data_IF_028457908808
#
_entry.id   IF_028457908808
#
_cell.length_a   1.000
_cell.length_b   1.000
_cell.length_c   1.000
_cell.angle_alpha   90.00
_cell.angle_beta   90.00
_cell.angle_gamma   90.00
#
_symmetry.space_group_name_H-M   'P 1'
#
loop_
_entity.id
_entity.type
_entity.pdbx_description
1 polymer ?
#
# COMPACT_ATOMS: atom_id res chain seq x y z
N UNK A 1 15.86 -39.50 43.94
CA UNK A 1 14.28 -38.85 43.70
C UNK A 1 14.65 -37.47 43.05
N UNK A 2 15.95 -36.37 43.23
CA UNK A 2 15.63 -34.94 41.98
C UNK A 2 15.72 -34.93 40.47
N UNK A 3 16.04 -36.15 39.91
CA UNK A 3 16.16 -36.18 38.10
C UNK A 3 15.53 -35.66 37.72
N UNK A 4 13.77 -36.73 37.93
CA UNK A 4 12.69 -36.34 37.28
C UNK A 4 12.15 -34.91 37.64
N UNK A 5 11.80 -34.27 39.17
CA UNK A 5 11.83 -32.82 39.10
C UNK A 5 12.71 -31.87 38.02
N UNK A 6 13.72 -32.29 37.75
CA UNK A 6 14.99 -31.23 37.24
C UNK A 6 14.29 -31.67 35.48
N UNK A 7 13.98 -32.93 35.15
CA UNK A 7 13.48 -33.07 33.20
C UNK A 7 11.85 -32.45 33.43
N UNK A 8 11.07 -32.29 34.27
CA UNK A 8 9.93 -32.06 34.33
C UNK A 8 9.88 -29.84 34.26
N UNK A 9 10.81 -29.65 34.56
CA UNK A 9 11.30 -28.67 34.92
C UNK A 9 11.71 -27.78 33.48
N UNK A 10 12.42 -28.40 32.59
CA UNK A 10 12.92 -28.11 31.51
C UNK A 10 11.96 -28.60 30.41
N UNK A 11 11.11 -29.71 30.46
CA UNK A 11 9.89 -29.66 29.60
C UNK A 11 8.86 -28.67 29.59
N UNK A 12 9.16 -28.36 30.87
CA UNK A 12 7.63 -26.78 31.41
C UNK A 12 8.70 -25.74 30.59
N UNK A 13 9.96 -25.31 30.94
CA UNK A 13 10.64 -24.00 30.23
C UNK A 13 10.26 -24.27 28.46
N UNK A 14 10.82 -25.30 27.97
CA UNK A 14 10.58 -25.50 26.71
C UNK A 14 9.52 -25.40 25.71
N UNK A 15 8.48 -25.47 26.99
CA UNK A 15 6.95 -25.33 26.41
C UNK A 15 6.44 -24.19 26.30
N UNK A 16 7.10 -23.06 27.38
CA UNK A 16 6.78 -21.79 27.69
C UNK A 16 7.41 -21.16 26.61
N UNK A 17 8.95 -20.99 26.24
CA UNK A 17 9.34 -20.84 24.96
C UNK A 17 8.86 -21.19 23.68
N UNK A 18 8.49 -22.39 24.01
CA UNK A 18 7.89 -22.45 22.18
C UNK A 18 6.36 -21.97 22.17
N UNK A 19 5.45 -21.56 23.02
CA UNK A 19 4.45 -20.74 23.36
C UNK A 19 4.52 -19.19 22.69
N UNK A 20 5.67 -18.57 23.58
CA UNK A 20 6.06 -17.34 23.23
C UNK A 20 6.71 -17.09 21.58
N UNK A 21 6.87 -17.82 20.89
CA UNK A 21 7.08 -17.65 19.43
C UNK A 21 6.11 -17.25 19.00
N UNK A 22 4.57 -17.07 19.42
CA UNK A 22 3.95 -16.40 18.64
C UNK A 22 3.37 -14.81 18.98
N UNK A 23 3.96 -14.29 20.09
CA UNK A 23 3.97 -13.02 20.32
C UNK A 23 4.63 -12.30 19.42
N UNK A 24 5.81 -12.39 18.57
CA UNK A 24 6.72 -11.79 17.81
C UNK A 24 6.18 -11.32 16.54
N UNK A 25 5.49 -12.59 16.11
CA UNK A 25 5.13 -12.79 14.74
C UNK A 25 3.21 -12.06 14.13
N UNK A 26 3.18 -11.35 15.32
CA UNK A 26 1.98 -10.36 14.94
C UNK A 26 2.26 -8.81 14.04
N UNK A 27 3.04 -8.73 12.99
CA UNK A 27 3.09 -7.42 12.33
C UNK A 27 1.49 -7.02 11.97
N UNK A 28 1.46 -5.71 12.17
CA UNK A 28 0.18 -5.36 12.06
C UNK A 28 0.28 -5.30 10.41
N UNK A 29 0.13 -5.37 9.59
CA UNK A 29 -0.71 -4.95 8.61
C UNK A 29 -1.50 -4.15 8.54
N UNK A 30 -1.75 -2.98 7.66
CA UNK A 30 -2.89 -2.21 7.36
C UNK A 30 -4.14 -3.12 6.88
N UNK A 31 -5.19 -3.29 7.83
CA UNK A 31 -6.60 -3.91 7.39
C UNK A 31 -7.11 -4.12 5.37
N UNK A 32 -6.58 -3.26 4.96
CA UNK A 32 -6.90 -2.89 3.53
C UNK A 32 -5.09 -3.02 2.51
N UNK A 33 -5.10 -3.90 2.18
CA UNK A 33 -3.73 -3.44 0.93
C UNK A 33 -4.15 -2.52 0.10
N UNK A 34 -2.97 -1.59 -0.03
CA UNK A 34 -3.03 -0.01 -1.01
C UNK A 34 -2.82 -0.50 -2.13
N UNK A 35 -3.39 -0.60 -3.71
CA UNK A 35 -3.15 -0.73 -4.42
C UNK A 35 -3.26 0.66 -5.42
N UNK A 36 -2.07 1.31 -5.58
CA UNK A 36 -1.97 2.68 -6.04
C UNK A 36 -1.33 2.68 -7.55
N UNK A 37 -1.57 3.27 -8.29
CA UNK A 37 -1.23 3.84 -9.57
C UNK A 37 -0.80 5.43 -9.77
N UNK A 38 0.57 5.99 -10.05
CA UNK A 38 1.02 7.55 -10.35
C UNK A 38 0.55 7.81 -11.48
N UNK A 39 0.12 9.30 -11.81
CA UNK A 39 -0.30 9.50 -12.97
C UNK A 39 0.69 11.28 -12.65
N UNK A 40 2.07 10.72 -13.79
CA UNK A 40 2.65 12.05 -14.02
C UNK A 40 2.00 13.13 -14.74
N UNK A 41 1.93 14.32 -14.51
CA UNK A 41 1.85 15.73 -15.33
C UNK A 41 3.22 15.97 -16.01
N UNK A 42 4.35 15.52 -16.03
CA UNK A 42 5.55 16.30 -16.16
C UNK A 42 5.32 15.47 -17.96
N UNK A 43 5.57 16.36 -19.04
CA UNK A 43 5.47 16.26 -20.26
C UNK A 43 4.12 15.79 -20.67
N UNK A 44 3.05 15.78 -19.98
CA UNK A 44 1.93 15.32 -20.82
C UNK A 44 2.31 13.69 -21.16
N UNK A 45 2.78 12.81 -20.41
CA UNK A 45 2.86 11.54 -19.84
C UNK A 45 1.86 10.57 -20.24
N UNK A 46 1.27 10.60 -18.49
CA UNK A 46 -0.11 9.95 -18.50
C UNK A 46 -1.34 11.15 -18.44
N UNK A 47 -1.41 12.45 -17.94
CA UNK A 47 -2.16 13.65 -18.28
C UNK A 47 -1.61 14.74 -18.18
N UNK A 48 -2.83 15.61 -19.02
CA UNK A 48 -3.56 15.69 -19.80
C UNK A 48 -2.69 15.11 -20.91
N UNK A 49 -3.52 14.23 -21.91
CA UNK A 49 -3.28 13.89 -22.76
C UNK A 49 -2.33 14.90 -24.20
N UNK A 50 -2.76 16.03 -24.16
CA UNK A 50 -2.36 17.16 -24.38
C UNK A 50 -2.61 18.85 -23.75
N UNK A 51 -1.13 19.64 -24.13
CA UNK A 51 -1.36 20.49 -23.57
C UNK A 51 -2.52 21.98 -24.10
N UNK A 52 -3.18 21.84 -24.81
CA UNK A 52 -4.66 22.76 -25.25
C UNK A 52 -5.95 22.43 -25.14
N UNK A 53 -5.89 20.88 -24.82
CA UNK A 53 -6.86 20.49 -23.70
C UNK A 53 -8.40 21.88 -22.93
N UNK A 54 -9.19 22.18 -23.28
CA UNK A 54 -10.29 22.78 -22.90
C UNK A 54 -10.14 22.00 -20.83
N UNK A 55 -10.27 22.73 -19.93
CA UNK A 55 -10.71 22.23 -18.90
C UNK A 55 -12.25 20.91 -18.70
N UNK A 56 -12.76 21.33 -19.66
CA UNK A 56 -13.75 20.36 -19.70
C UNK A 56 -13.23 18.71 -20.40
N UNK A 57 -12.37 19.00 -21.27
CA UNK A 57 -11.80 17.82 -21.86
C UNK A 57 -10.84 17.32 -21.00
N UNK A 58 -10.11 17.96 -20.38
CA UNK A 58 -9.01 17.44 -18.91
C UNK A 58 -9.46 16.61 -18.09
N UNK A 59 -10.69 17.21 -17.49
CA UNK A 59 -11.69 16.51 -16.59
C UNK A 59 -12.59 15.08 -16.61
N UNK A 60 -12.60 15.38 -18.31
CA UNK A 60 -13.33 13.79 -18.71
C UNK A 60 -12.36 12.94 -19.38
N UNK A 61 -10.96 13.30 -19.53
CA UNK A 61 -9.66 12.64 -19.79
C UNK A 61 -9.42 11.60 -18.30
N UNK A 62 -9.32 12.63 -17.12
CA UNK A 62 -8.95 12.27 -15.81
C UNK A 62 -10.35 11.31 -15.48
N UNK A 63 -11.13 11.55 -15.46
CA UNK A 63 -12.36 10.64 -14.89
C UNK A 63 -12.29 8.99 -15.96
N UNK A 64 -12.17 9.18 -16.88
CA UNK A 64 -11.57 8.10 -17.94
C UNK A 64 -10.59 7.21 -17.24
N UNK A 65 -9.73 7.92 -17.09
CA UNK A 65 -7.86 7.24 -16.41
C UNK A 65 -8.91 6.82 -14.68
N UNK A 66 -9.51 7.36 -14.20
CA UNK A 66 -9.62 7.30 -12.76
C UNK A 66 -10.86 5.57 -13.10
N UNK A 67 -12.04 5.66 -13.55
CA UNK A 67 -12.62 4.50 -13.99
C UNK A 67 -12.08 3.55 -14.70
N UNK A 68 -11.03 3.65 -15.73
CA UNK A 68 -9.89 2.67 -15.72
C UNK A 68 -9.43 1.82 -14.36
N UNK A 69 -8.81 2.52 -13.73
CA UNK A 69 -8.08 2.02 -12.93
C UNK A 69 -8.94 1.50 -11.38
N UNK A 70 -10.30 1.88 -11.29
CA UNK A 70 -10.88 1.09 -10.58
C UNK A 70 -11.60 0.01 -11.17
N UNK A 71 -11.99 -0.30 -12.20
CA UNK A 71 -12.09 -1.42 -13.28
C UNK A 71 -11.03 -2.47 -13.14
N UNK A 72 -9.83 -2.08 -12.87
CA UNK A 72 -8.28 -2.54 -12.93
C UNK A 72 -8.15 -3.00 -11.19
N UNK A 73 -9.58 -2.75 -10.46
CA UNK A 73 -9.15 -3.03 -8.44
C UNK A 73 -8.64 -2.25 -7.88
N UNK A 74 -7.83 -1.17 -8.69
CA UNK A 74 -7.08 0.17 -7.33
C UNK A 74 -7.79 0.89 -7.07
N UNK A 75 -6.89 0.97 -5.88
CA UNK A 75 -7.85 1.47 -4.74
C UNK A 75 -7.18 3.32 -4.27
N UNK A 76 -6.34 3.59 -4.80
CA UNK A 76 -5.58 4.88 -4.86
C UNK A 76 -5.30 5.14 -6.00
N UNK A 77 -5.06 6.70 -6.04
CA UNK A 77 -4.22 7.31 -7.32
C UNK A 77 -3.18 8.47 -6.70
N UNK A 78 -2.02 8.58 -6.74
CA UNK A 78 -1.30 9.29 -6.84
C UNK A 78 -0.78 10.13 -7.77
N UNK A 79 -1.45 11.82 -7.94
CA UNK A 79 -1.28 12.46 -9.16
C UNK A 79 -0.08 13.36 -8.94
N UNK A 80 0.63 13.54 -9.82
CA UNK A 80 1.86 14.84 -9.82
C UNK A 80 1.28 16.41 -9.87
N UNK A 81 0.75 16.65 -9.05
CA UNK A 81 0.41 18.67 -9.06
C UNK A 81 2.07 19.45 -9.34
N UNK A 82 3.02 18.82 -9.00
CA UNK A 82 4.31 19.72 -9.09
C UNK A 82 5.34 19.20 -10.13
N UNK A 83 5.00 18.65 -11.78
CA UNK A 83 6.07 18.49 -12.44
C UNK A 83 7.81 19.46 -12.50
N UNK A 84 7.66 20.33 -12.56
CA UNK A 84 8.87 20.95 -12.70
C UNK A 84 8.75 22.63 -12.29
N UNK A 85 9.07 22.63 -10.88
CA UNK A 85 8.71 23.76 -10.87
C UNK A 85 7.12 24.99 -10.83
N UNK A 86 6.38 24.49 -11.72
CA UNK A 86 4.91 24.79 -11.64
C UNK A 86 3.89 24.01 -10.53
N UNK A 87 2.73 24.02 -10.98
CA UNK A 87 1.20 23.31 -10.16
C UNK A 87 0.06 23.27 -10.36
N UNK A 88 -0.50 22.44 -10.81
CA UNK A 88 -1.46 22.06 -10.97
C UNK A 88 -2.50 22.21 -9.40
N UNK A 89 -3.35 22.87 -9.70
CA UNK A 89 -4.32 22.98 -8.38
C UNK A 89 -6.27 23.14 -9.12
#
# INVERSE_FOLDING_TARGET
>A
MNGHHINLQILIIFLILALSSKLFGQHNYPKREMRAVWIATVGNIDWPSKRDLSPVQQRQEFINILEMHKKNNMNAVVVQIRPSADAFY
#
